data_IF_056871006058
#
_entry.id   IF_056871006058
#
_cell.length_a   1.000
_cell.length_b   1.000
_cell.length_c   1.000
_cell.angle_alpha   90.00
_cell.angle_beta   90.00
_cell.angle_gamma   90.00
#
_symmetry.space_group_name_H-M   'P 1'
#
loop_
_entity.id
_entity.type
_entity.pdbx_description
1 polymer ?
#
# COMPACT_ATOMS: atom_id res chain seq x y z
N UNK A 1 7.19 -10.34 -13.14
CA UNK A 1 6.11 -9.73 -13.98
C UNK A 1 5.91 -8.47 -12.72
N UNK A 2 5.45 -8.66 -12.02
CA UNK A 2 5.92 -7.15 -10.65
C UNK A 2 6.99 -7.90 -9.68
N UNK A 3 7.48 -6.81 -9.34
CA UNK A 3 8.31 -7.20 -7.73
C UNK A 3 8.55 -6.33 -6.95
N UNK A 4 8.36 -6.21 -5.71
CA UNK A 4 8.71 -5.44 -4.74
C UNK A 4 10.02 -5.45 -3.79
N UNK A 5 10.52 -4.90 -3.47
CA UNK A 5 11.66 -5.67 -2.82
C UNK A 5 12.10 -4.10 -1.65
N UNK A 6 12.30 -5.03 -0.42
CA UNK A 6 12.74 -3.50 0.72
C UNK A 6 13.48 -4.38 1.72
N UNK A 7 14.93 -3.12 2.38
CA UNK A 7 15.35 -3.22 3.20
C UNK A 7 13.98 -3.37 4.84
N UNK A 8 14.16 -4.06 5.54
CA UNK A 8 13.72 -4.64 6.76
C UNK A 8 13.28 -3.18 7.64
N UNK A 9 12.26 -3.02 7.57
CA UNK A 9 11.52 -1.62 7.89
C UNK A 9 11.84 -0.94 9.43
N UNK A 10 12.39 -1.99 9.99
CA UNK A 10 13.40 -1.72 11.98
C UNK A 10 14.41 -1.06 11.41
N UNK A 11 14.30 -0.51 10.77
CA UNK A 11 15.84 0.33 9.86
C UNK A 11 14.98 1.61 10.21
N UNK A 12 13.72 2.19 10.30
CA UNK A 12 12.58 2.49 10.93
C UNK A 12 13.18 3.05 11.92
N UNK A 13 13.41 2.22 12.71
CA UNK A 13 13.15 2.60 14.41
C UNK A 13 14.60 2.28 14.98
N UNK A 14 15.65 2.38 14.28
CA UNK A 14 17.15 2.63 14.86
C UNK A 14 17.53 4.18 14.23
N UNK A 15 17.44 4.41 15.23
CA UNK A 15 18.11 5.95 14.85
C UNK A 15 19.30 5.95 15.06
N UNK A 16 20.17 7.31 14.51
CA UNK A 16 21.61 7.26 14.22
C UNK A 16 21.69 6.76 15.47
N UNK A 17 23.07 5.41 15.81
CA UNK A 17 23.97 4.97 16.60
C UNK A 17 24.38 5.68 17.96
N UNK A 18 23.50 6.94 18.94
CA UNK A 18 23.77 6.77 19.54
C UNK A 18 24.00 5.82 20.69
N UNK A 19 24.93 5.64 21.56
CA UNK A 19 25.71 4.56 22.47
C UNK A 19 24.85 5.10 23.43
N UNK A 20 23.32 4.96 23.96
CA UNK A 20 22.48 5.32 25.27
C UNK A 20 21.95 4.31 25.94
N UNK A 21 23.14 4.24 26.97
CA UNK A 21 22.47 3.57 28.51
C UNK A 21 20.59 3.79 28.60
N UNK A 22 19.91 2.07 28.36
CA UNK A 22 18.63 2.51 28.54
C UNK A 22 18.28 3.24 29.87
N UNK A 23 17.73 4.32 29.87
CA UNK A 23 16.97 4.47 31.10
C UNK A 23 15.50 3.80 31.70
N UNK A 24 15.80 4.24 32.75
CA UNK A 24 14.78 2.71 33.64
C UNK A 24 13.12 3.10 33.07
N UNK A 25 12.67 3.91 32.65
CA UNK A 25 11.39 5.28 32.76
C UNK A 25 10.38 4.96 31.05
N UNK A 26 11.16 4.25 30.43
CA UNK A 26 10.18 3.64 29.31
C UNK A 26 9.04 3.21 29.71
N UNK A 27 8.09 3.74 29.32
CA UNK A 27 6.27 2.56 29.69
C UNK A 27 6.40 1.27 28.51
N UNK A 28 6.30 0.01 29.19
CA UNK A 28 5.74 -1.27 28.57
C UNK A 28 5.14 -0.96 27.17
N UNK A 29 6.29 -1.08 25.51
CA UNK A 29 5.59 -0.72 24.47
C UNK A 29 4.43 -2.07 24.78
N UNK A 30 3.43 -1.78 24.72
CA UNK A 30 2.06 -3.11 23.98
C UNK A 30 2.44 -3.25 22.30
N UNK A 31 2.63 -4.52 21.97
CA UNK A 31 2.82 -4.41 20.56
C UNK A 31 1.45 -4.56 20.11
N UNK A 32 1.51 -4.27 18.58
CA UNK A 32 0.37 -4.08 18.14
C UNK A 32 -0.48 -5.76 17.67
N UNK A 33 0.59 -6.33 17.63
CA UNK A 33 -0.36 -8.41 18.11
C UNK A 33 -1.03 -8.63 19.08
N UNK A 34 -0.58 -8.19 20.10
CA UNK A 34 -0.85 -8.33 21.79
C UNK A 34 -2.61 -6.92 21.27
N UNK A 35 -2.41 -6.46 21.15
CA UNK A 35 -3.89 -5.31 20.86
C UNK A 35 -4.94 -5.86 19.70
N UNK A 36 -4.35 -6.46 18.87
CA UNK A 36 -4.96 -6.97 17.80
C UNK A 36 -5.74 -8.76 18.82
N UNK A 37 -5.01 -9.11 18.73
CA UNK A 37 -5.27 -10.77 19.64
C UNK A 37 -6.08 -10.61 20.95
N UNK A 38 -5.97 -9.45 21.50
CA UNK A 38 -7.25 -8.74 22.43
C UNK A 38 -8.17 -8.46 21.77
N UNK A 39 -8.79 -7.65 21.30
CA UNK A 39 -9.43 -7.31 20.08
C UNK A 39 -10.19 -8.44 19.63
N UNK A 40 -9.44 -9.72 19.19
CA UNK A 40 -10.21 -11.11 18.45
C UNK A 40 -10.16 -11.96 19.39
N UNK A 41 -9.55 -12.05 20.41
CA UNK A 41 -10.18 -12.80 21.26
C UNK A 41 -11.82 -12.26 22.40
N UNK A 42 -11.36 -10.86 22.37
CA UNK A 42 -13.28 -10.30 22.89
C UNK A 42 -14.10 -10.35 21.63
N UNK A 43 -14.05 -11.26 20.45
CA UNK A 43 -14.55 -10.89 19.29
C UNK A 43 -14.98 -9.72 18.72
N UNK A 44 -14.39 -8.90 18.82
CA UNK A 44 -14.36 -7.90 18.72
C UNK A 44 -14.42 -7.53 16.84
N UNK A 45 -13.69 -8.14 16.15
CA UNK A 45 -13.11 -8.51 15.13
C UNK A 45 -14.38 -9.49 14.58
N UNK A 46 -14.94 -8.90 13.56
CA UNK A 46 -15.96 -9.55 12.35
C UNK A 46 -15.15 -10.65 11.58
N UNK A 47 -15.73 -11.77 11.03
CA UNK A 47 -14.82 -12.79 10.06
C UNK A 47 -14.23 -12.38 9.12
N UNK A 48 -14.99 -11.13 8.48
CA UNK A 48 -14.08 -10.45 7.51
C UNK A 48 -13.25 -9.71 8.15
N UNK A 49 -12.87 -9.15 9.22
CA UNK A 49 -12.30 -8.17 9.98
C UNK A 49 -10.87 -9.09 10.44
N UNK A 50 -11.19 -10.69 10.08
CA UNK A 50 -10.10 -11.62 10.69
C UNK A 50 -8.87 -11.40 10.00
N UNK A 51 -9.27 -11.36 8.42
CA UNK A 51 -8.11 -11.23 7.44
C UNK A 51 -7.41 -10.13 7.72
N UNK A 52 -7.96 -8.72 8.25
CA UNK A 52 -7.43 -7.69 8.04
C UNK A 52 -6.34 -7.80 9.88
N UNK A 53 -6.58 -8.11 10.46
CA UNK A 53 -5.91 -8.58 11.75
C UNK A 53 -5.06 -9.74 11.37
N UNK A 54 -4.98 -10.58 10.38
CA UNK A 54 -4.01 -11.33 10.44
C UNK A 54 -2.77 -10.59 9.35
N UNK A 55 -2.78 -9.68 7.85
CA UNK A 55 -2.36 -8.71 7.63
C UNK A 55 -1.58 -7.88 8.10
N UNK A 56 -2.42 -7.44 9.34
CA UNK A 56 -1.34 -6.38 10.48
C UNK A 56 -0.83 -7.17 11.09
N UNK A 57 -0.84 -8.27 11.56
CA UNK A 57 0.25 -9.30 12.68
C UNK A 57 0.91 -10.00 11.56
N UNK A 58 1.02 -9.66 10.22
CA UNK A 58 2.15 -9.83 9.54
C UNK A 58 3.36 -8.92 9.23
N UNK A 59 2.91 -7.73 9.56
CA UNK A 59 4.04 -6.34 9.15
C UNK A 59 5.05 -6.20 10.08
N UNK A 60 4.75 -6.75 11.47
CA UNK A 60 6.44 -7.26 12.17
C UNK A 60 7.32 -8.04 10.99
N UNK A 61 7.07 -9.09 10.16
CA UNK A 61 7.67 -9.71 9.77
C UNK A 61 8.34 -9.03 8.50
N UNK A 62 7.73 -8.16 7.83
CA UNK A 62 7.98 -6.88 6.75
C UNK A 62 9.31 -6.04 7.16
N UNK A 63 8.83 -5.45 8.81
CA UNK A 63 9.98 -5.06 9.67
C UNK A 63 11.43 -5.40 9.97
N UNK A 64 10.92 -6.84 10.19
CA UNK A 64 12.07 -7.50 10.84
C UNK A 64 13.21 -8.04 9.77
N UNK A 65 13.11 -8.37 8.48
CA UNK A 65 13.47 -9.15 7.47
C UNK A 65 13.55 -8.57 5.98
N UNK A 66 14.75 -8.33 5.30
CA UNK A 66 14.89 -7.78 4.35
C UNK A 66 14.04 -9.01 3.62
N UNK A 67 12.91 -8.25 2.42
CA UNK A 67 12.12 -9.29 1.69
C UNK A 67 11.69 -8.49 0.34
N UNK A 68 11.17 -9.32 -0.78
CA UNK A 68 10.16 -9.29 -1.59
C UNK A 68 9.13 -9.60 -1.72
N UNK A 69 8.53 -9.18 -2.28
CA UNK A 69 7.34 -9.64 -2.62
C UNK A 69 6.76 -9.58 -4.27
N UNK A 70 6.61 -11.06 -5.24
CA UNK A 70 6.98 -10.91 -6.33
C UNK A 70 5.30 -11.76 -6.99
N UNK A 71 4.86 -10.65 -8.32
CA UNK A 71 4.14 -11.65 -8.90
C UNK A 71 4.97 -12.04 -10.26
N UNK A 72 4.54 -13.75 -10.31
CA UNK A 72 5.82 -14.70 -11.03
C UNK A 72 4.79 -15.01 -12.52
N UNK A 73 3.66 -15.10 -12.17
CA UNK A 73 2.08 -15.22 -13.11
C UNK A 73 0.81 -15.13 -12.76
N UNK A 74 -0.21 -14.67 -13.54
CA UNK A 74 -1.17 -14.56 -13.73
C UNK A 74 -1.74 -14.72 -14.75
N UNK A 75 -2.94 -15.35 -14.81
CA UNK A 75 -4.29 -15.67 -15.80
C UNK A 75 -5.57 -15.39 -15.85
N UNK A 76 -6.38 -14.97 -16.50
CA UNK A 76 -7.52 -14.91 -16.59
C UNK A 76 -8.27 -15.40 -16.97
N UNK A 77 -9.73 -16.16 -16.90
CA UNK A 77 -10.31 -16.93 -18.26
C UNK A 77 -11.88 -16.27 -17.71
N UNK A 78 -12.89 -15.99 -18.83
CA UNK A 78 -13.86 -15.66 -19.06
C UNK A 78 -15.02 -16.60 -19.08
N UNK A 79 -15.68 -16.74 -17.68
CA UNK A 79 -16.83 -17.81 -17.17
C UNK A 79 -18.12 -17.55 -17.95
N UNK A 80 -19.32 -17.81 -19.17
CA UNK A 80 -20.46 -17.48 -18.99
C UNK A 80 -21.11 -18.33 -18.18
N UNK A 81 -22.19 -16.82 -17.43
CA UNK A 81 -22.83 -17.66 -16.06
C UNK A 81 -24.40 -18.20 -17.26
N UNK A 82 -24.11 -19.51 -16.79
CA UNK A 82 -25.61 -20.09 -17.33
C UNK A 82 -26.69 -19.67 -17.19
N UNK A 83 -27.72 -19.23 -17.65
CA UNK A 83 -28.82 -18.44 -17.07
C UNK A 83 -29.94 -19.62 -15.97
N UNK A 84 -29.64 -20.98 -15.88
CA UNK A 84 -30.62 -21.74 -15.04
C UNK A 84 -30.06 -21.48 -13.80
N UNK A 85 -29.60 -20.40 -13.23
CA UNK A 85 -29.58 -19.63 -11.95
C UNK A 85 -30.41 -18.90 -11.43
N UNK A 86 -31.80 -19.66 -11.01
CA UNK A 86 -32.49 -18.14 -10.11
C UNK A 86 -32.95 -16.75 -10.60
N UNK A 87 -33.41 -16.74 -12.33
CA UNK A 87 -33.55 -15.59 -13.07
C UNK A 87 -34.33 -14.65 -12.29
N UNK A 88 -33.39 -13.58 -11.53
CA UNK A 88 -34.09 -12.44 -11.45
C UNK A 88 -34.61 -11.92 -12.71
N UNK A 89 -35.35 -11.93 -13.64
CA UNK A 89 -35.56 -11.24 -14.84
C UNK A 89 -35.14 -10.09 -15.33
N UNK A 90 -33.87 -9.47 -15.08
CA UNK A 90 -33.47 -8.59 -14.89
C UNK A 90 -31.72 -8.35 -15.71
N UNK A 91 -31.13 -9.26 -15.40
CA UNK A 91 -29.59 -9.49 -15.56
C UNK A 91 -29.26 -10.27 -16.87
N UNK A 92 -28.71 -9.12 -17.60
CA UNK A 92 -28.20 -9.60 -19.24
C UNK A 92 -27.22 -11.15 -18.94
N UNK A 93 -27.17 -11.72 -19.86
CA UNK A 93 -26.19 -13.05 -19.83
C UNK A 93 -25.00 -12.20 -19.93
N UNK A 94 -24.53 -12.16 -18.30
CA UNK A 94 -23.14 -11.96 -18.01
C UNK A 94 -22.05 -12.99 -18.34
N UNK A 95 -20.94 -12.35 -19.13
CA UNK A 95 -19.31 -12.54 -19.28
C UNK A 95 -18.80 -12.28 -17.62
N UNK A 96 -18.65 -13.10 -16.65
CA UNK A 96 -17.90 -12.97 -15.20
C UNK A 96 -16.73 -12.82 -15.64
N UNK A 97 -15.37 -12.20 -16.02
CA UNK A 97 -13.66 -12.93 -15.75
C UNK A 97 -13.57 -13.30 -14.09
N UNK A 98 -12.85 -14.08 -14.34
CA UNK A 98 -12.13 -15.14 -13.09
C UNK A 98 -11.25 -14.85 -13.30
N UNK A 99 -10.51 -15.43 -12.00
CA UNK A 99 -8.29 -15.63 -12.05
C UNK A 99 -8.71 -16.92 -12.58
N UNK A 100 -7.72 -17.21 -13.38
CA UNK A 100 -7.75 -18.68 -14.03
C UNK A 100 -6.51 -19.44 -12.82
N UNK A 101 -5.19 -19.15 -13.18
CA UNK A 101 -4.26 -18.77 -12.55
C UNK A 101 -3.59 -17.80 -12.25
N UNK A 102 -2.56 -18.04 -10.36
CA UNK A 102 -2.00 -16.97 -10.24
C UNK A 102 -0.36 -17.85 -9.63
N UNK A 103 0.54 -16.85 -9.73
CA UNK A 103 1.87 -17.60 -9.08
C UNK A 103 2.40 -16.38 -8.66
N UNK A 104 2.41 -16.27 -7.27
CA UNK A 104 3.11 -15.29 -6.16
C UNK A 104 3.86 -15.95 -5.25
N UNK A 105 5.06 -14.99 -4.91
CA UNK A 105 5.57 -14.97 -3.53
C UNK A 105 6.15 -13.94 -2.79
N UNK A 106 6.16 -14.93 -1.34
CA UNK A 106 7.15 -13.57 -0.52
C UNK A 106 8.30 -14.01 0.17
N UNK A 107 9.34 -13.30 0.07
CA UNK A 107 10.50 -13.91 0.19
C UNK A 107 11.33 -13.13 0.98
N UNK A 108 11.77 -13.84 2.11
CA UNK A 108 12.06 -13.12 3.36
C UNK A 108 13.73 -13.33 3.57
N UNK A 109 14.85 -12.35 3.62
CA UNK A 109 16.39 -12.98 4.04
C UNK A 109 16.03 -13.47 5.68
N UNK A 110 15.64 -14.10 6.22
CA UNK A 110 15.76 -15.12 7.46
C UNK A 110 16.90 -14.53 7.98
N UNK A 111 18.45 -15.56 7.36
CA UNK A 111 19.37 -15.67 7.66
C UNK A 111 19.72 -16.84 8.77
N UNK A 112 18.65 -17.42 8.50
CA UNK A 112 18.15 -18.81 9.33
C UNK A 112 17.02 -18.63 10.08
N UNK A 113 16.95 -17.58 10.95
CA UNK A 113 15.88 -17.13 11.47
C UNK A 113 14.54 -17.50 11.27
N UNK A 114 13.94 -19.13 10.60
CA UNK A 114 13.15 -19.46 10.10
C UNK A 114 11.68 -19.08 10.68
N UNK A 115 11.94 -19.64 11.95
CA UNK A 115 10.99 -19.80 12.93
C UNK A 115 9.90 -19.14 13.34
N UNK A 116 9.89 -17.73 12.74
CA UNK A 116 9.35 -16.56 13.45
C UNK A 116 8.24 -16.57 12.13
N UNK A 117 8.45 -16.97 11.11
CA UNK A 117 8.29 -16.75 9.60
C UNK A 117 7.09 -17.64 9.29
N UNK A 118 7.55 -19.10 9.66
CA UNK A 118 6.82 -20.52 10.13
C UNK A 118 5.69 -20.71 10.83
N UNK A 119 6.23 -19.84 11.96
CA UNK A 119 5.18 -20.10 13.26
C UNK A 119 3.57 -19.17 12.79
N UNK A 120 3.98 -17.51 12.38
CA UNK A 120 3.25 -16.90 11.58
C UNK A 120 2.15 -17.27 10.54
N UNK A 121 3.21 -17.88 9.56
CA UNK A 121 2.43 -18.90 8.24
C UNK A 121 1.43 -20.02 9.19
N UNK A 122 2.03 -21.06 9.85
CA UNK A 122 0.94 -22.07 10.72
C UNK A 122 0.07 -21.91 11.34
N UNK A 123 0.08 -20.48 11.99
CA UNK A 123 -1.47 -19.61 12.30
C UNK A 123 -2.14 -19.10 11.24
N UNK A 124 -1.92 -18.38 10.49
CA UNK A 124 -2.56 -18.25 9.19
C UNK A 124 -3.20 -19.52 8.58
N UNK A 125 -2.24 -20.27 8.34
CA UNK A 125 -2.94 -22.08 7.67
C UNK A 125 -3.85 -22.53 8.94
N UNK A 126 -3.06 -22.92 9.99
CA UNK A 126 -3.97 -23.69 10.96
C UNK A 126 -5.52 -22.55 11.14
N UNK A 127 -6.24 -21.38 10.89
CA UNK A 127 -7.11 -21.28 11.04
C UNK A 127 -7.92 -20.96 9.76
N UNK A 128 -7.16 -20.60 8.88
CA UNK A 128 -8.12 -21.05 7.37
C UNK A 128 -8.14 -22.06 6.71
N UNK A 129 -7.69 -22.99 6.82
CA UNK A 129 -8.00 -24.66 6.83
C UNK A 129 -7.83 -25.46 7.76
N UNK A 130 -8.19 -26.93 7.60
CA UNK A 130 -8.40 -27.83 8.51
C UNK A 130 -7.60 -28.99 7.50
N UNK A 131 -7.12 -30.76 8.75
CA UNK A 131 -7.01 -31.22 8.20
C UNK A 131 -7.57 -32.17 7.38
N UNK A 132 -9.24 -31.84 7.62
CA UNK A 132 -9.98 -33.04 7.07
C UNK A 132 -9.83 -33.00 5.51
N UNK A 133 -9.76 -31.81 4.55
CA UNK A 133 -10.28 -31.13 3.57
C UNK A 133 -8.48 -30.58 3.42
N UNK A 134 -7.81 -29.83 3.76
CA UNK A 134 -6.34 -29.77 3.46
C UNK A 134 -5.01 -30.83 4.00
N UNK A 135 -4.41 -31.40 2.84
CA UNK A 135 -3.58 -31.65 2.49
C UNK A 135 -2.03 -31.51 2.20
N UNK A 136 -0.91 -31.41 3.36
CA UNK A 136 0.19 -31.21 3.44
C UNK A 136 1.20 -32.03 2.90
N UNK A 137 2.11 -31.90 2.27
CA UNK A 137 2.69 -33.14 1.45
C UNK A 137 4.48 -32.37 1.61
N UNK A 138 5.00 -33.27 1.56
CA UNK A 138 6.95 -32.83 1.39
C UNK A 138 7.32 -33.15 0.20
N UNK A 139 8.15 -32.23 -0.73
CA UNK A 139 8.34 -32.32 -2.13
C UNK A 139 10.19 -31.29 -2.08
N UNK A 140 10.92 -32.14 -2.57
CA UNK A 140 12.21 -31.87 -2.78
C UNK A 140 12.40 -31.57 -4.30
N UNK A 141 13.07 -30.49 -5.17
CA UNK A 141 13.33 -30.63 -6.16
C UNK A 141 14.81 -29.58 -6.02
N UNK A 142 15.93 -29.60 -7.23
CA UNK A 142 17.00 -29.19 -7.22
C UNK A 142 17.50 -29.47 -5.98
N UNK A 143 17.47 -30.90 -5.01
CA UNK A 143 17.91 -30.40 -3.82
C UNK A 143 17.64 -29.54 -2.60
N UNK A 144 16.41 -29.27 -2.73
CA UNK A 144 15.68 -27.93 -1.81
C UNK A 144 14.20 -29.38 -1.45
N UNK A 145 14.50 -29.11 -0.24
CA UNK A 145 13.41 -29.66 0.48
C UNK A 145 12.01 -28.56 1.19
N UNK A 146 11.15 -28.59 0.07
CA UNK A 146 9.86 -27.61 0.15
C UNK A 146 8.60 -28.77 0.84
N UNK A 147 7.55 -27.42 1.43
CA UNK A 147 6.18 -28.31 1.95
C UNK A 147 5.10 -27.30 0.79
N UNK A 148 4.23 -28.35 0.57
CA UNK A 148 3.00 -27.89 -0.24
C UNK A 148 1.97 -28.45 0.15
N UNK A 149 1.03 -27.41 0.61
CA UNK A 149 -0.56 -27.66 1.06
C UNK A 149 -1.48 -27.17 -0.24
N UNK A 150 -2.21 -28.33 -0.36
CA UNK A 150 -3.44 -28.30 -0.87
C UNK A 150 -4.65 -28.34 -0.37
N UNK A 151 -5.76 -27.34 -0.62
CA UNK A 151 -7.30 -27.68 0.19
C UNK A 151 -7.89 -27.87 -1.03
N UNK A 152 -8.93 -29.21 -0.92
CA UNK A 152 -9.70 -29.35 -1.84
C UNK A 152 -10.99 -28.10 -1.93
N UNK A 153 -11.51 -27.27 -1.16
CA UNK A 153 -12.39 -26.37 -1.19
C UNK A 153 -11.80 -25.47 -2.51
N UNK A 154 -10.50 -25.13 -2.48
CA UNK A 154 -9.83 -23.88 -3.16
C UNK A 154 -9.91 -24.57 -4.89
N UNK A 155 -9.33 -23.63 -6.03
CA UNK A 155 -9.10 -24.31 -6.97
C UNK A 155 -7.51 -24.96 -7.06
N UNK A 156 -7.32 -25.85 -7.96
CA UNK A 156 -6.37 -26.94 -8.16
C UNK A 156 -5.14 -26.04 -7.95
N UNK A 157 -4.74 -24.31 -9.01
CA UNK A 157 -3.87 -23.90 -8.55
C UNK A 157 -3.39 -23.47 -7.56
N UNK A 158 -4.70 -23.11 -6.52
CA UNK A 158 -4.43 -22.28 -5.08
C UNK A 158 -3.91 -23.07 -4.10
N UNK A 159 -2.45 -23.64 -4.19
CA UNK A 159 -1.49 -24.04 -3.58
C UNK A 159 -0.84 -23.20 -2.74
N UNK A 160 -0.63 -23.83 -1.59
CA UNK A 160 0.65 -22.71 -0.62
C UNK A 160 2.23 -23.81 -0.44
N UNK A 161 3.03 -23.18 -1.11
CA UNK A 161 4.43 -23.57 -0.98
C UNK A 161 5.45 -22.71 -0.16
N UNK A 162 6.16 -23.42 1.02
CA UNK A 162 7.38 -22.94 1.55
C UNK A 162 8.39 -23.87 1.92
N UNK A 163 9.50 -23.12 2.06
CA UNK A 163 10.83 -23.89 2.25
C UNK A 163 11.81 -22.86 2.25
N UNK A 164 13.06 -23.49 2.85
CA UNK A 164 14.18 -22.46 2.77
C UNK A 164 15.21 -22.42 1.70
N UNK A 165 15.49 -21.43 0.88
CA UNK A 165 16.77 -21.55 0.05
C UNK A 165 17.85 -20.76 0.58
N UNK A 166 18.62 -21.08 0.85
CA UNK A 166 20.42 -20.72 1.21
C UNK A 166 19.98 -19.79 2.61
N UNK A 167 19.89 -18.27 2.50
CA UNK A 167 20.13 -17.81 3.43
C UNK A 167 18.21 -16.94 3.78
N UNK A 168 17.30 -17.51 2.73
CA UNK A 168 15.86 -17.11 2.38
C UNK A 168 15.14 -18.22 2.82
N UNK A 169 14.25 -17.29 3.55
CA UNK A 169 12.84 -18.33 3.79
C UNK A 169 11.16 -18.13 2.67
N UNK A 170 10.92 -18.80 1.98
CA UNK A 170 10.19 -18.46 0.99
C UNK A 170 8.83 -18.83 1.12
N UNK A 171 7.92 -17.94 0.73
CA UNK A 171 6.50 -18.43 0.20
C UNK A 171 6.03 -18.16 -0.58
N UNK A 172 5.32 -19.64 -0.92
CA UNK A 172 5.20 -18.79 -2.72
C UNK A 172 3.42 -19.71 -2.63
N UNK A 173 2.67 -19.02 -3.55
CA UNK A 173 0.91 -19.33 -3.91
C UNK A 173 1.08 -19.57 -5.37
N UNK A 174 0.23 -20.48 -5.91
CA UNK A 174 -0.06 -20.99 -7.23
C UNK A 174 1.05 -22.29 -6.83
N UNK A 175 0.35 -23.14 -8.01
CA UNK A 175 1.03 -24.22 -8.02
C UNK A 175 2.15 -23.78 -9.19
N UNK A 176 3.45 -24.38 -8.63
CA UNK A 176 5.03 -24.15 -9.18
C UNK A 176 5.50 -22.75 -9.14
N UNK A 177 4.78 -22.18 -8.04
CA UNK A 177 5.13 -20.93 -7.83
C UNK A 177 6.84 -20.70 -6.89
N UNK A 178 6.93 -22.00 -5.87
CA UNK A 178 8.44 -22.32 -5.18
C UNK A 178 9.22 -22.79 -6.34
N UNK A 179 8.41 -23.75 -7.13
CA UNK A 179 9.59 -24.98 -8.06
C UNK A 179 10.24 -23.71 -9.59
N UNK A 180 9.91 -22.40 -9.71
CA UNK A 180 9.85 -21.75 -10.49
C UNK A 180 11.03 -20.61 -10.10
N UNK A 181 11.12 -20.07 -8.44
CA UNK A 181 12.18 -19.82 -7.47
C UNK A 181 13.24 -20.42 -7.64
N UNK A 182 13.61 -21.79 -7.23
CA UNK A 182 14.18 -22.71 -7.01
C UNK A 182 14.84 -23.35 -8.42
N UNK A 183 14.42 -22.61 -9.46
CA UNK A 183 15.29 -23.16 -10.77
C UNK A 183 15.67 -21.65 -11.27
N UNK A 184 15.42 -20.93 -10.89
CA UNK A 184 15.99 -19.46 -11.17
C UNK A 184 17.17 -19.54 -9.55
N UNK A 185 17.02 -19.90 -8.66
CA UNK A 185 18.19 -19.92 -7.87
C UNK A 185 19.53 -20.95 -8.40
N UNK A 186 19.00 -22.14 -8.65
CA UNK A 186 19.79 -22.96 -9.45
C UNK A 186 20.32 -22.85 -10.91
N UNK A 187 20.52 -21.55 -11.48
CA UNK A 187 20.87 -20.99 -12.65
C UNK A 187 20.14 -21.78 -14.08
N UNK A 188 19.03 -22.71 -13.49
CA UNK A 188 18.06 -23.02 -14.79
C UNK A 188 16.57 -22.53 -15.27
N UNK A 189 16.80 -21.22 -15.39
CA UNK A 189 16.25 -19.69 -15.45
C UNK A 189 16.94 -18.56 -15.24
N UNK A 190 16.95 -17.91 -16.26
CA UNK A 190 17.20 -16.39 -16.44
C UNK A 190 16.44 -15.49 -15.28
N UNK A 191 17.59 -15.13 -14.04
CA UNK A 191 17.27 -14.07 -13.16
C UNK A 191 16.61 -12.67 -13.99
N UNK A 192 16.06 -11.96 -13.52
CA UNK A 192 15.86 -10.48 -14.00
C UNK A 192 16.94 -9.64 -14.04
N UNK A 193 17.71 -9.92 -12.89
CA UNK A 193 19.61 -9.46 -12.71
C UNK A 193 19.99 -9.71 -13.71
N UNK A 194 20.07 -10.45 -15.12
CA UNK A 194 20.67 -10.54 -16.39
C UNK A 194 19.91 -9.99 -17.34
N UNK A 195 18.35 -9.21 -17.19
CA UNK A 195 17.94 -8.43 -18.13
C UNK A 195 18.39 -7.13 -18.16
N UNK A 196 18.99 -6.68 -19.76
CA UNK A 196 20.28 -5.78 -19.56
C UNK A 196 19.20 -3.88 -19.57
N UNK A 197 17.99 -4.20 -19.60
CA UNK A 197 16.96 -2.99 -19.38
C UNK A 197 16.88 -2.97 -17.78
N UNK A 198 16.45 -4.05 -17.08
CA UNK A 198 16.88 -3.59 -15.49
C UNK A 198 18.19 -3.57 -15.21
N UNK A 199 18.83 -3.77 -15.32
CA UNK A 199 20.41 -3.62 -15.07
C UNK A 199 20.43 -2.25 -15.54
N UNK A 200 20.38 -1.92 -16.54
CA UNK A 200 20.53 -0.02 -16.84
C UNK A 200 19.48 1.07 -15.91
N UNK A 201 18.54 0.47 -15.79
CA UNK A 201 17.39 1.21 -15.28
C UNK A 201 18.18 1.04 -13.61
N UNK A 202 18.36 -0.17 -13.37
CA UNK A 202 19.10 -0.28 -11.12
C UNK A 202 20.35 0.63 -11.29
N UNK A 203 21.04 0.98 -12.08
CA UNK A 203 21.97 1.40 -11.72
C UNK A 203 21.66 3.08 -11.98
N UNK A 204 20.91 3.47 -13.11
CA UNK A 204 20.53 5.07 -13.18
C UNK A 204 19.40 5.26 -12.02
N UNK A 205 19.18 4.55 -11.54
CA UNK A 205 18.07 4.55 -9.91
C UNK A 205 18.55 4.43 -9.02
N UNK A 206 20.07 3.76 -8.84
CA UNK A 206 21.02 3.25 -7.64
C UNK A 206 19.92 2.22 -6.60
N UNK A 207 18.77 1.39 -7.53
CA UNK A 207 18.01 0.27 -6.67
C UNK A 207 19.03 0.11 -6.17
N UNK A 208 19.96 -0.97 -6.21
CA UNK A 208 20.80 -1.45 -5.24
C UNK A 208 20.99 -1.06 -4.14
N UNK A 209 21.33 -0.06 -3.89
CA UNK A 209 21.18 0.74 -2.28
C UNK A 209 20.21 1.11 -1.61
N UNK A 210 19.12 1.43 -2.48
CA UNK A 210 17.81 1.44 -2.28
C UNK A 210 17.13 1.01 -0.73
N UNK A 211 16.26 1.78 -0.32
CA UNK A 211 15.65 1.06 0.67
C UNK A 211 14.62 0.29 0.12
N UNK A 212 14.09 0.58 -0.81
CA UNK A 212 12.91 -0.12 -1.38
C UNK A 212 12.86 0.14 -2.89
N UNK A 213 12.55 -1.14 -3.50
CA UNK A 213 12.93 -0.72 -4.88
C UNK A 213 11.14 -1.31 -5.44
N UNK A 214 11.07 -1.30 -6.41
CA UNK A 214 9.39 -2.00 -7.32
C UNK A 214 9.95 -1.94 -8.83
N UNK A 215 9.40 -3.11 -9.51
CA UNK A 215 9.53 -3.16 -11.22
C UNK A 215 8.34 -3.56 -11.43
N UNK A 216 7.70 -3.04 -12.59
CA UNK A 216 6.58 -3.62 -13.25
C UNK A 216 6.52 -3.81 -14.62
N UNK A 217 6.81 -5.13 -15.14
CA UNK A 217 6.64 -5.04 -16.38
C UNK A 217 5.33 -5.69 -17.37
N UNK A 218 5.13 -4.55 -17.60
CA UNK A 218 3.79 -3.77 -17.84
C UNK A 218 3.17 -4.86 -19.19
N UNK A 219 4.11 -4.82 -19.96
CA UNK A 219 4.00 -5.67 -21.11
C UNK A 219 3.32 -7.24 -21.41
N UNK A 220 4.65 -7.86 -20.13
CA UNK A 220 4.27 -9.07 -20.11
C UNK A 220 2.81 -9.28 -18.96
N UNK A 221 2.60 -8.39 -18.25
CA UNK A 221 1.66 -8.01 -17.34
C UNK A 221 -0.04 -8.14 -18.03
N UNK A 222 0.42 -7.72 -19.36
CA UNK A 222 -0.84 -7.30 -20.31
C UNK A 222 -1.01 -8.60 -21.27
N UNK A 223 0.23 -9.11 -21.49
CA UNK A 223 0.07 -10.49 -22.72
C UNK A 223 -0.22 -11.71 -21.37
N UNK A 224 -0.39 -12.16 -19.94
CA UNK A 224 -0.59 -12.91 -19.25
C UNK A 224 -1.80 -12.82 -19.22
N UNK A 225 -2.44 -11.62 -18.23
CA UNK A 225 -3.49 -11.35 -18.13
C UNK A 225 -4.35 -12.12 -19.42
N UNK A 226 -3.88 -11.62 -20.53
CA UNK A 226 -4.47 -12.29 -21.53
C UNK A 226 -6.05 -10.92 -21.83
N UNK A 227 -6.81 -11.61 -23.40
CA UNK A 227 -7.47 -10.88 -23.63
C UNK A 227 -9.02 -10.39 -23.15
N UNK A 228 -8.96 -12.19 -22.42
CA UNK A 228 -10.44 -11.82 -21.10
C UNK A 228 -9.97 -10.78 -20.50
N UNK A 229 -8.92 -10.06 -20.06
CA UNK A 229 -8.87 -8.71 -19.26
C UNK A 229 -8.67 -7.69 -19.87
N UNK A 230 -8.44 -7.88 -21.55
CA UNK A 230 -7.33 -6.30 -21.63
C UNK A 230 -8.13 -5.14 -21.94
N UNK A 231 -9.39 -5.28 -21.95
CA UNK A 231 -10.29 -3.87 -21.55
C UNK A 231 -9.93 -3.58 -20.31
N UNK A 232 -9.79 -4.39 -19.23
CA UNK A 232 -9.42 -4.21 -17.78
C UNK A 232 -8.07 -3.43 -17.96
N UNK A 233 -7.75 -4.03 -17.80
CA UNK A 233 -5.67 -3.61 -18.18
C UNK A 233 -5.39 -2.68 -18.85
N UNK A 234 -6.19 -2.44 -20.18
CA UNK A 234 -5.99 -1.11 -21.03
C UNK A 234 -6.63 0.17 -19.90
N UNK A 235 -7.53 0.08 -19.45
CA UNK A 235 -7.97 0.93 -18.79
C UNK A 235 -7.72 1.23 -17.71
N UNK A 236 -7.32 0.29 -16.99
CA UNK A 236 -6.02 0.69 -15.78
C UNK A 236 -4.70 1.54 -16.39
N UNK A 237 -4.39 0.90 -17.39
CA UNK A 237 -2.99 1.14 -17.95
C UNK A 237 -2.86 2.36 -18.31
N UNK A 238 -4.14 3.52 -19.06
CA UNK A 238 -4.51 4.43 -19.69
C UNK A 238 -4.78 5.25 -18.81
N UNK A 239 -5.37 4.98 -17.39
CA UNK A 239 -5.97 5.82 -15.89
C UNK A 239 -4.16 6.30 -15.63
N UNK A 240 -3.24 5.32 -15.28
CA UNK A 240 -2.25 5.35 -15.03
C UNK A 240 -0.94 6.21 -15.85
N UNK A 241 -1.62 6.42 -17.17
CA UNK A 241 -0.91 7.34 -18.08
C UNK A 241 0.46 5.79 -19.07
N UNK A 242 0.20 5.32 -18.31
CA UNK A 242 0.84 3.90 -18.59
C UNK A 242 0.79 2.78 -19.85
N UNK A 243 0.22 3.18 -20.69
CA UNK A 243 -0.23 2.85 -22.07
C UNK A 243 0.50 2.40 -22.60
N UNK A 244 1.49 3.09 -23.17
CA UNK A 244 2.84 2.96 -24.06
C UNK A 244 4.02 2.60 -23.09
N UNK A 245 3.97 1.97 -21.73
CA UNK A 245 5.10 1.97 -20.91
C UNK A 245 5.84 0.37 -21.09
N UNK A 246 6.68 0.20 -21.46
CA UNK A 246 6.92 -1.49 -21.12
C UNK A 246 7.36 -2.39 -19.71
N UNK A 247 8.32 -1.17 -19.35
CA UNK A 247 8.58 -1.66 -17.97
C UNK A 247 8.70 -0.38 -17.07
N UNK A 248 8.62 -0.29 -15.63
CA UNK A 248 8.92 0.95 -14.87
C UNK A 248 9.05 0.46 -13.53
N UNK A 249 10.73 1.05 -13.43
CA UNK A 249 11.25 0.60 -12.21
C UNK A 249 11.78 2.08 -11.13
N UNK A 250 10.87 2.05 -10.20
CA UNK A 250 11.21 2.69 -8.66
C UNK A 250 12.27 2.09 -7.75
N UNK A 251 13.18 3.56 -6.88
CA UNK A 251 13.82 3.06 -6.19
C UNK A 251 13.58 4.51 -5.32
N UNK A 252 13.52 4.01 -3.97
CA UNK A 252 13.44 5.03 -2.59
C UNK A 252 14.72 4.90 -1.74
N UNK A 253 15.56 5.80 -1.94
CA UNK A 253 17.30 5.77 -1.38
C UNK A 253 16.91 6.57 -0.05
N UNK A 254 17.73 6.07 1.10
CA UNK A 254 18.16 7.07 1.86
C UNK A 254 19.54 7.56 1.88
N UNK A 255 19.36 9.10 1.92
CA UNK A 255 20.71 9.98 2.15
C UNK A 255 20.66 10.96 3.20
N UNK A 256 21.15 10.51 4.29
CA UNK A 256 21.38 10.62 5.90
C UNK A 256 19.80 10.79 6.40
N UNK A 257 19.38 11.80 6.48
CA UNK A 257 17.58 11.89 6.59
C UNK A 257 16.68 11.87 5.48
N UNK A 258 17.45 12.27 4.83
CA UNK A 258 16.03 12.53 3.30
C UNK A 258 16.27 11.37 2.55
N UNK A 259 14.67 11.30 1.79
CA UNK A 259 14.32 10.04 1.14
C UNK A 259 14.48 10.70 -0.17
N UNK A 260 15.41 10.04 -1.35
CA UNK A 260 15.53 10.63 -2.36
C UNK A 260 14.77 8.61 -3.32
N UNK A 261 13.78 9.59 -4.08
CA UNK A 261 12.77 9.12 -4.89
C UNK A 261 12.91 9.43 -6.54
N UNK A 262 13.27 7.58 -6.64
CA UNK A 262 13.88 7.84 -8.19
C UNK A 262 13.39 6.92 -9.06
N UNK A 263 12.87 6.94 -10.52
CA UNK A 263 12.28 6.52 -11.09
C UNK A 263 13.23 6.35 -12.69
N UNK A 264 13.07 5.26 -13.38
CA UNK A 264 12.97 4.75 -14.93
C UNK A 264 12.26 3.80 -14.98
N UNK A 265 11.70 4.74 -16.93
CA UNK A 265 10.68 3.79 -17.66
C UNK A 265 11.02 3.60 -18.62
N UNK A 266 10.23 2.78 -19.39
CA UNK A 266 10.46 2.48 -20.84
C UNK A 266 9.22 2.72 -21.63
N UNK A 267 9.24 4.09 -22.35
CA UNK A 267 7.92 5.16 -23.35
C UNK A 267 8.96 4.50 -24.37
N UNK A 268 7.71 3.53 -25.55
CA UNK A 268 8.47 3.52 -26.89
C UNK A 268 9.99 2.60 -26.42
N UNK A 269 10.69 3.29 -27.20
CA UNK A 269 12.24 2.98 -27.15
C UNK A 269 12.90 3.75 -26.37
N UNK A 270 12.68 4.53 -25.70
CA UNK A 270 13.09 5.58 -24.57
C UNK A 270 13.41 4.75 -23.48
N UNK A 271 14.15 5.05 -22.54
CA UNK A 271 14.31 4.90 -21.29
C UNK A 271 14.30 6.48 -20.36
N UNK A 272 13.20 6.81 -19.61
CA UNK A 272 12.96 8.01 -19.28
C UNK A 272 13.31 8.48 -17.73
N UNK A 273 14.29 8.58 -17.18
CA UNK A 273 14.69 9.25 -15.73
C UNK A 273 13.87 9.83 -15.13
N UNK A 274 13.31 10.24 -13.73
CA UNK A 274 13.11 11.04 -13.27
C UNK A 274 13.11 11.19 -12.16
N UNK A 275 13.69 11.99 -11.22
CA UNK A 275 13.74 12.01 -9.83
C UNK A 275 12.86 13.30 -9.36
N UNK A 276 11.89 12.08 -8.27
CA UNK A 276 10.67 12.87 -8.25
C UNK A 276 11.34 13.80 -6.67
N UNK A 277 12.69 13.13 -6.07
CA UNK A 277 12.72 13.49 -4.72
C UNK A 277 14.23 13.68 -4.54
N UNK A 278 14.81 14.55 -4.72
CA UNK A 278 16.20 14.51 -4.63
C UNK A 278 16.62 16.17 -3.64
N UNK A 279 17.42 14.87 -2.47
CA UNK A 279 17.79 15.74 -1.28
C UNK A 279 19.03 17.24 -1.52
N UNK A 280 19.58 17.17 -2.28
CA UNK A 280 20.61 18.62 -3.19
C UNK A 280 19.70 19.68 -3.30
N UNK A 281 18.54 19.25 -3.84
CA UNK A 281 17.78 20.23 -4.39
C UNK A 281 16.46 20.67 -3.65
N UNK A 282 16.31 20.57 -2.19
CA UNK A 282 15.13 20.80 -1.73
C UNK A 282 15.25 22.49 -1.59
N UNK A 283 14.20 22.92 -1.75
CA UNK A 283 13.83 24.54 -1.76
C UNK A 283 13.89 24.71 0.10
N UNK A 284 14.54 26.41 0.78
CA UNK A 284 14.36 26.44 2.06
C UNK A 284 13.17 26.28 2.61
N UNK A 285 12.22 26.88 1.53
CA UNK A 285 10.80 27.19 2.26
C UNK A 285 9.97 25.73 2.88
N UNK A 286 10.67 24.49 2.17
CA UNK A 286 10.06 23.54 2.36
C UNK A 286 10.63 22.71 3.50
N UNK A 287 12.29 22.97 3.66
CA UNK A 287 12.51 22.52 5.32
C UNK A 287 11.99 23.21 6.72
N UNK A 288 11.91 24.96 6.09
CA UNK A 288 11.74 25.74 7.27
C UNK A 288 10.39 24.82 8.19
N UNK A 289 9.22 23.94 7.43
CA UNK A 289 8.12 23.63 7.90
C UNK A 289 8.46 21.83 8.47
N UNK A 290 9.27 21.46 8.73
CA UNK A 290 10.10 20.46 8.79
C UNK A 290 10.49 20.04 10.09
N UNK A 291 10.13 19.52 11.10
CA UNK A 291 10.59 19.41 12.72
C UNK A 291 11.73 19.39 12.73
N UNK A 292 12.79 19.59 13.62
CA UNK A 292 14.02 19.18 13.48
C UNK A 292 14.36 17.97 14.46
N UNK A 293 13.29 17.21 14.81
CA UNK A 293 13.29 15.86 15.15
C UNK A 293 12.84 14.89 14.41
N UNK A 294 12.18 15.32 13.12
CA UNK A 294 11.91 14.92 12.23
C UNK A 294 13.36 13.79 11.60
N UNK A 295 13.21 12.34 11.91
CA UNK A 295 14.37 12.02 11.45
C UNK A 295 14.38 11.50 10.03
N UNK A 296 13.14 11.27 9.23
CA UNK A 296 13.39 11.25 7.83
C UNK A 296 12.52 12.26 7.12
N UNK A 297 12.29 12.24 6.10
CA UNK A 297 12.01 13.29 5.58
C UNK A 297 12.35 13.02 3.73
N UNK A 298 11.01 13.66 3.12
CA UNK A 298 10.73 13.46 1.74
C UNK A 298 10.59 15.19 0.66
N UNK A 299 10.74 15.42 0.14
CA UNK A 299 10.14 16.46 -0.68
C UNK A 299 9.94 16.01 -1.82
N UNK A 300 8.72 15.69 -2.38
CA UNK A 300 8.51 15.16 -3.53
C UNK A 300 7.42 16.14 -4.39
N UNK A 301 8.32 16.45 -5.88
CA UNK A 301 7.98 16.91 -6.75
C UNK A 301 7.26 15.90 -7.99
N UNK A 302 5.81 16.18 -7.68
CA UNK A 302 5.10 15.36 -8.55
C UNK A 302 3.99 16.44 -8.69
N UNK A 303 3.31 16.21 -9.61
CA UNK A 303 1.70 16.94 -10.05
C UNK A 303 0.79 16.16 -8.81
N UNK A 304 0.47 17.16 -7.94
CA UNK A 304 -0.29 16.06 -6.80
C UNK A 304 -1.40 15.89 -7.81
N UNK A 305 -2.44 16.90 -8.53
CA UNK A 305 -3.40 16.26 -9.36
C UNK A 305 -3.31 15.12 -9.98
N UNK A 306 -2.21 15.03 -10.55
CA UNK A 306 -2.02 13.64 -11.67
C UNK A 306 -2.27 12.68 -10.38
N UNK A 307 -1.34 12.39 -9.16
CA UNK A 307 -1.70 11.64 -8.46
C UNK A 307 -3.34 11.04 -7.97
N UNK A 308 -3.85 12.51 -7.18
CA UNK A 308 -5.23 12.74 -7.26
C UNK A 308 -6.20 11.89 -8.40
N UNK A 309 -6.04 12.39 -9.66
CA UNK A 309 -7.04 12.29 -10.45
C UNK A 309 -6.32 10.72 -10.77
N UNK A 310 -5.23 10.36 -11.01
CA UNK A 310 -5.32 9.23 -11.84
C UNK A 310 -5.37 7.62 -10.93
N UNK A 311 -4.48 7.93 -9.86
CA UNK A 311 -4.99 6.52 -8.94
C UNK A 311 -6.41 6.19 -8.68
N UNK A 312 -6.99 7.17 -7.95
CA UNK A 312 -8.73 6.62 -7.75
C UNK A 312 -8.86 6.16 -9.24
N UNK A 313 -9.00 7.31 -10.29
CA UNK A 313 -9.21 6.27 -11.71
C UNK A 313 -8.48 5.43 -11.82
N UNK A 314 -7.86 4.89 -11.75
CA UNK A 314 -7.16 3.51 -12.23
C UNK A 314 -7.52 2.34 -11.16
N UNK A 315 -7.58 3.09 -10.32
CA UNK A 315 -8.51 1.74 -9.12
C UNK A 315 -9.99 1.46 -9.07
N UNK A 316 -10.96 2.20 -9.73
CA UNK A 316 -12.38 2.15 -10.65
C UNK A 316 -12.10 1.42 -11.69
N UNK A 317 -10.95 1.89 -12.68
CA UNK A 317 -10.98 1.34 -13.61
C UNK A 317 -10.41 -0.38 -14.02
N UNK A 318 -10.06 -0.80 -12.86
CA UNK A 318 -9.82 -2.08 -12.33
C UNK A 318 -10.79 -2.74 -11.51
N UNK A 319 -12.43 -2.57 -11.24
CA UNK A 319 -13.14 -2.67 -11.00
C UNK A 319 -14.42 -3.65 -11.95
N UNK A 320 -15.25 -3.58 -11.16
CA UNK A 320 -16.42 -4.69 -12.24
C UNK A 320 -17.00 -3.36 -12.57
N UNK A 321 -18.16 -3.28 -13.96
CA UNK A 321 -18.66 -2.76 -14.30
C UNK A 321 -19.90 -2.04 -13.11
N UNK A 322 -20.68 -3.25 -13.04
CA UNK A 322 -21.41 -2.95 -11.78
C UNK A 322 -20.66 -1.85 -10.61
N UNK A 323 -19.67 -2.05 -9.99
CA UNK A 323 -19.20 -1.67 -9.02
C UNK A 323 -18.74 -0.05 -9.53
N UNK A 324 -18.40 0.03 -10.84
CA UNK A 324 -18.04 1.74 -11.08
C UNK A 324 -19.31 2.51 -11.40
N UNK A 325 -20.41 1.88 -12.09
CA UNK A 325 -21.50 2.36 -11.83
C UNK A 325 -22.24 3.15 -10.53
N UNK A 326 -22.01 2.30 -9.76
CA UNK A 326 -22.23 2.35 -8.02
C UNK A 326 -21.28 3.62 -8.01
N UNK A 327 -19.88 3.60 -7.70
CA UNK A 327 -19.51 4.87 -7.91
C UNK A 327 -19.41 6.10 -8.36
N UNK A 328 -20.46 5.73 -9.43
CA UNK A 328 -20.67 7.21 -10.67
C UNK A 328 -21.96 7.44 -10.47
N UNK A 329 -22.76 6.77 -9.48
CA UNK A 329 -24.01 7.49 -8.81
C UNK A 329 -23.72 8.06 -7.50
N UNK A 330 -22.60 7.38 -7.03
CA UNK A 330 -22.28 7.51 -5.78
C UNK A 330 -21.70 9.14 -5.75
N UNK A 331 -20.77 9.24 -6.65
CA UNK A 331 -20.14 10.50 -6.58
C UNK A 331 -21.13 11.46 -7.61
N UNK A 332 -21.78 11.48 -8.76
CA UNK A 332 -22.62 12.32 -9.11
C UNK A 332 -23.77 12.85 -8.12
N UNK A 333 -24.24 11.82 -7.27
CA UNK A 333 -25.39 12.41 -6.08
C UNK A 333 -24.45 13.25 -5.07
N UNK A 334 -23.39 12.87 -4.73
CA UNK A 334 -22.69 13.57 -3.88
C UNK A 334 -22.23 14.80 -4.39
N UNK A 335 -22.01 15.27 -5.50
CA UNK A 335 -21.69 16.62 -6.36
C UNK A 335 -23.02 17.51 -6.54
N UNK A 336 -24.27 16.63 -6.50
CA UNK A 336 -25.66 17.43 -6.92
C UNK A 336 -25.95 17.40 -5.52
N UNK A 337 -25.87 16.97 -3.89
CA UNK A 337 -26.51 17.33 -2.92
C UNK A 337 -25.75 18.46 -2.63
N UNK A 338 -24.36 18.66 -2.84
CA UNK A 338 -23.75 19.41 -1.97
C UNK A 338 -22.75 20.71 -2.93
N UNK A 339 -23.35 20.56 -4.05
CA UNK A 339 -23.13 21.90 -5.48
C UNK A 339 -21.06 21.42 -5.54
N UNK A 340 -21.07 20.11 -5.62
CA UNK A 340 -19.33 20.43 -5.51
C UNK A 340 -18.94 19.97 -6.72
N UNK A 341 -18.06 20.82 -6.98
CA UNK A 341 -17.24 20.13 -8.33
C UNK A 341 -15.53 19.82 -7.42
N UNK A 342 -15.56 18.90 -7.14
CA UNK A 342 -14.45 18.45 -6.71
C UNK A 342 -13.11 18.57 -7.48
N UNK A 343 -13.42 18.77 -8.50
CA UNK A 343 -12.19 18.42 -9.38
C UNK A 343 -11.71 20.26 -9.50
N UNK A 344 -12.43 21.08 -9.84
CA UNK A 344 -12.53 22.24 -9.36
C UNK A 344 -12.10 23.35 -8.39
N UNK A 345 -12.87 22.85 -7.24
CA UNK A 345 -12.69 23.25 -6.17
C UNK A 345 -11.33 22.61 -5.04
N UNK A 346 -10.92 21.31 -5.22
CA UNK A 346 -10.16 20.71 -4.79
C UNK A 346 -8.82 20.73 -5.68
N UNK A 347 -9.04 19.64 -6.63
CA UNK A 347 -7.85 18.74 -6.79
C UNK A 347 -7.34 19.99 -7.92
N UNK A 348 -7.70 21.05 -8.89
CA UNK A 348 -7.05 22.36 -9.40
C UNK A 348 -6.21 23.04 -8.76
N UNK A 349 -6.84 23.00 -7.35
CA UNK A 349 -5.86 23.58 -6.03
C UNK A 349 -4.23 23.11 -5.73
N UNK A 350 -4.26 21.88 -5.86
CA UNK A 350 -3.25 20.99 -5.43
C UNK A 350 -1.59 21.37 -6.13
N UNK A 351 -0.79 21.77 -5.27
CA UNK A 351 0.44 22.16 -6.08
C UNK A 351 1.21 20.91 -6.45
N UNK A 352 2.51 21.13 -6.89
CA UNK A 352 3.31 20.16 -7.32
C UNK A 352 4.10 19.49 -6.44
N UNK A 353 4.36 20.13 -5.27
CA UNK A 353 4.69 19.43 -4.12
C UNK A 353 4.15 18.99 -2.98
N UNK A 354 4.25 17.71 -2.68
CA UNK A 354 4.48 17.36 -1.41
C UNK A 354 5.40 16.58 -0.57
N UNK A 355 5.05 17.43 0.58
CA UNK A 355 6.35 17.23 1.93
C UNK A 355 5.59 16.19 2.70
N UNK A 356 6.93 15.23 3.20
CA UNK A 356 6.71 14.12 3.79
C UNK A 356 8.10 13.80 4.96
N UNK A 357 7.44 13.65 6.31
CA UNK A 357 8.17 13.33 7.70
C UNK A 357 7.71 12.29 8.68
N UNK A 358 8.68 11.94 9.33
CA UNK A 358 8.10 11.07 10.32
C UNK A 358 8.12 11.58 11.65
N UNK A 359 7.30 12.86 11.70
CA UNK A 359 7.06 13.18 13.09
C UNK A 359 5.60 14.14 13.24
N UNK A 360 4.91 13.83 14.31
CA UNK A 360 5.91 13.03 15.59
C UNK A 360 5.82 12.06 15.28
N UNK A 361 6.75 10.68 15.81
CA UNK A 361 6.80 9.69 15.66
C UNK A 361 5.59 9.06 15.81
N UNK A 362 5.26 7.96 15.14
CA UNK A 362 4.08 7.04 15.65
C UNK A 362 4.27 6.16 16.78
N UNK A 363 4.07 5.72 17.89
CA UNK A 363 4.10 5.07 19.41
C UNK A 363 4.23 3.73 18.94
N UNK A 364 4.02 3.23 17.96
CA UNK A 364 3.92 1.71 17.15
C UNK A 364 4.88 1.42 16.15
N UNK A 365 5.83 2.95 15.92
CA UNK A 365 6.60 2.97 14.91
C UNK A 365 6.03 1.64 13.26
N UNK A 366 4.87 2.30 13.19
CA UNK A 366 4.31 1.86 11.82
C UNK A 366 5.00 2.70 10.53
N UNK A 367 5.63 1.74 9.88
CA UNK A 367 5.82 2.15 8.82
C UNK A 367 4.66 2.93 7.43
N UNK A 368 5.25 4.23 7.38
CA UNK A 368 3.85 5.08 6.68
C UNK A 368 2.88 5.57 7.70
N UNK A 369 3.21 5.53 8.76
CA UNK A 369 2.56 6.35 9.68
C UNK A 369 2.88 7.66 9.91
N UNK A 370 2.93 8.66 8.69
CA UNK A 370 3.98 9.67 8.83
C UNK A 370 2.71 10.79 8.56
N UNK A 371 3.51 12.24 8.83
CA UNK A 371 2.76 13.53 8.25
C UNK A 371 3.31 14.06 7.02
N UNK A 372 2.24 14.50 6.09
CA UNK A 372 1.83 14.63 4.65
C UNK A 372 1.55 16.36 4.50
N UNK A 373 2.47 17.46 3.90
CA UNK A 373 2.13 18.32 3.84
C UNK A 373 1.94 18.20 2.11
N UNK A 374 0.71 18.56 1.67
CA UNK A 374 0.55 18.73 0.05
C UNK A 374 0.25 20.48 -0.16
N UNK A 375 1.18 20.96 -1.32
CA UNK A 375 1.41 22.39 -1.35
C UNK A 375 -0.20 22.56 -1.77
N UNK A 376 -0.90 24.02 -1.05
CA UNK A 376 -2.33 24.18 -2.36
C UNK A 376 -1.99 25.54 -2.61
N UNK A 377 -2.76 25.86 -4.00
CA UNK A 377 -2.79 27.74 -4.25
C UNK A 377 -3.82 28.45 -3.56
N UNK A 378 -5.18 27.70 -3.50
CA UNK A 378 -6.08 28.76 -2.79
C UNK A 378 -7.06 27.40 -1.81
N UNK A 379 -6.40 28.37 -0.38
CA UNK A 379 -6.54 27.79 0.69
C UNK A 379 -8.40 27.62 0.75
N UNK A 380 -8.98 28.65 0.13
CA UNK A 380 -10.84 28.90 1.06
C UNK A 380 -11.05 28.03 0.05
N UNK A 381 -10.76 27.66 -1.09
CA UNK A 381 -11.42 26.53 -2.52
C UNK A 381 -11.37 25.09 -1.54
N UNK A 382 -10.03 25.14 -1.02
CA UNK A 382 -9.43 23.65 -0.98
C UNK A 382 -10.23 23.36 0.75
N UNK A 383 -10.33 24.30 1.47
CA UNK A 383 -10.79 23.79 2.73
C UNK A 383 -12.54 23.71 2.25
N UNK A 384 -13.27 24.46 1.85
CA UNK A 384 -14.81 24.81 1.14
C UNK A 384 -15.14 23.10 0.86
N UNK A 385 -13.92 22.54 -0.44
CA UNK A 385 -14.08 21.36 -0.90
C UNK A 385 -14.35 20.05 0.44
N UNK A 386 -12.66 20.30 1.00
CA UNK A 386 -12.64 19.36 2.24
C UNK A 386 -14.08 19.17 3.09
N UNK A 387 -13.98 20.38 3.59
CA UNK A 387 -14.83 20.38 4.74
C UNK A 387 -16.63 19.67 4.28
N UNK A 388 -16.96 20.22 3.05
CA UNK A 388 -18.38 19.39 2.42
C UNK A 388 -17.81 17.87 2.25
N UNK A 389 -16.87 17.58 1.19
CA UNK A 389 -16.64 15.93 1.46
C UNK A 389 -16.23 15.12 2.23
N UNK A 390 -16.12 16.04 3.46
CA UNK A 390 -15.88 14.90 4.93
C UNK A 390 -16.94 15.10 5.77
N UNK A 391 -17.53 16.05 5.48
CA UNK A 391 -18.82 15.87 5.91
C UNK A 391 -20.35 14.81 5.52
N UNK A 392 -20.03 14.79 4.50
CA UNK A 392 -20.66 13.99 3.47
C UNK A 392 -20.52 12.47 3.52
N UNK A 393 -18.97 12.10 3.73
CA UNK A 393 -18.44 10.86 4.41
C UNK A 393 -18.81 10.98 5.43
N UNK A 394 -19.30 11.50 6.75
CA UNK A 394 -19.59 11.71 8.13
C UNK A 394 -21.12 11.02 8.18
N UNK A 395 -22.23 11.72 6.97
CA UNK A 395 -23.22 11.49 7.01
C UNK A 395 -23.81 10.04 6.15
N UNK A 396 -22.40 9.80 5.16
CA UNK A 396 -22.73 8.13 4.83
C UNK A 396 -22.07 7.18 5.54
N UNK A 397 -21.11 7.27 6.29
CA UNK A 397 -20.75 6.37 7.52
C UNK A 397 -21.62 6.76 8.39
N UNK A 398 -22.70 7.37 9.05
CA UNK A 398 -23.83 7.07 9.73
C UNK A 398 -24.71 6.17 9.81
N UNK A 399 -25.36 6.92 8.74
CA UNK A 399 -26.11 5.99 7.51
C UNK A 399 -25.59 4.36 7.25
N UNK A 400 -24.68 4.38 7.15
CA UNK A 400 -24.30 2.71 6.90
C UNK A 400 -24.31 1.94 8.45
N UNK A 401 -23.77 2.97 9.74
CA UNK A 401 -23.88 1.97 10.98
C UNK A 401 -25.15 2.07 11.04
N UNK A 402 -26.03 2.85 10.74
CA UNK A 402 -27.34 2.52 11.07
C UNK A 402 -28.24 1.41 10.67
N UNK A 403 -27.62 1.04 9.40
CA UNK A 403 -28.42 -0.13 9.03
C UNK A 403 -27.76 -1.07 9.12
N UNK A 404 -26.42 -1.43 9.14
CA UNK A 404 -25.47 -2.82 10.06
C UNK A 404 -25.38 -2.61 11.61
N UNK A 405 -26.94 -2.86 12.25
CA UNK A 405 -27.13 -2.86 13.42
C UNK A 405 -26.21 -3.78 14.42
N UNK A 406 -25.21 -4.31 13.63
CA UNK A 406 -24.18 -5.06 14.03
C UNK A 406 -22.85 -4.81 14.36
N UNK A 407 -22.52 -3.50 13.58
CA UNK A 407 -20.99 -2.86 14.08
C UNK A 407 -21.05 -2.61 15.32
N UNK A 408 -20.08 -3.43 16.17
CA UNK A 408 -19.52 -2.62 17.51
C UNK A 408 -18.46 -1.68 17.49
N UNK A 409 -17.68 -1.50 16.30
CA UNK A 409 -17.25 -0.60 15.95
C UNK A 409 -17.70 0.49 15.18
N UNK A 410 -18.20 1.74 15.52
CA UNK A 410 -18.80 2.55 14.23
C UNK A 410 -17.34 3.38 13.56
N UNK A 411 -17.54 3.67 12.51
CA UNK A 411 -16.49 4.69 11.93
C UNK A 411 -17.45 5.51 11.94
N UNK A 412 -16.85 6.46 12.39
CA UNK A 412 -17.00 8.25 12.21
C UNK A 412 -15.81 9.11 12.03
N UNK A 413 -16.59 10.17 11.15
CA UNK A 413 -16.06 11.12 10.66
C UNK A 413 -16.23 12.68 11.82
N UNK A 414 -14.79 13.22 12.48
CA UNK A 414 -15.13 14.38 13.83
C UNK A 414 -14.64 14.92 12.93
N UNK A 415 -15.00 16.48 13.13
CA UNK A 415 -14.85 17.65 13.25
C UNK A 415 -14.44 18.72 14.23
N UNK A 416 -13.17 18.97 15.03
CA UNK A 416 -12.72 19.78 15.93
C UNK A 416 -13.32 21.12 15.93
N UNK A 417 -13.27 21.49 17.39
CA UNK A 417 -13.36 23.33 17.20
C UNK A 417 -12.25 24.29 16.36
N UNK A 418 -11.14 23.26 16.55
CA UNK A 418 -9.71 23.72 15.59
C UNK A 418 -9.95 23.60 14.29
N UNK A 419 -10.89 23.03 13.62
CA UNK A 419 -10.76 22.66 12.27
C UNK A 419 -10.06 21.80 11.75
N UNK A 420 -10.46 20.59 13.11
CA UNK A 420 -9.46 19.21 12.23
C UNK A 420 -9.92 18.03 12.22
N UNK A 421 -10.11 17.95 11.09
CA UNK A 421 -10.69 16.61 10.57
C UNK A 421 -10.31 15.35 10.69
N UNK A 422 -11.18 14.18 11.55
CA UNK A 422 -10.63 12.72 11.73
C UNK A 422 -11.16 11.93 11.76
N UNK A 423 -10.84 10.49 11.47
CA UNK A 423 -11.42 8.89 11.33
C UNK A 423 -11.53 8.67 12.50
N UNK A 424 -12.57 8.45 13.17
CA UNK A 424 -12.48 7.72 14.69
C UNK A 424 -12.70 6.11 14.18
N UNK A 425 -12.44 5.37 14.56
CA UNK A 425 -12.28 4.20 14.31
C UNK A 425 -12.42 3.00 15.47
N UNK A 426 -12.60 2.92 16.89
CA UNK A 426 -12.30 2.33 18.34
C UNK A 426 -11.14 3.04 18.38
N UNK A 427 -10.42 3.87 17.77
CA UNK A 427 -8.82 4.80 17.81
C UNK A 427 -9.02 6.14 17.43
N UNK A 428 -8.83 6.68 18.00
CA UNK A 428 -8.08 7.70 17.15
C UNK A 428 -7.67 8.07 15.66
N UNK A 429 -7.80 7.38 14.45
CA UNK A 429 -7.18 7.59 13.54
C UNK A 429 -6.58 8.56 12.46
N UNK A 430 -6.33 8.65 10.71
CA UNK A 430 -5.71 9.57 10.65
C UNK A 430 -6.36 10.92 10.05
N UNK A 431 -5.72 12.08 10.40
CA UNK A 431 -6.83 13.25 10.53
C UNK A 431 -6.22 14.41 9.51
N UNK A 432 -6.43 15.37 9.18
CA UNK A 432 -6.22 16.13 7.98
C UNK A 432 -7.02 17.88 8.86
N UNK A 433 -6.11 19.05 8.09
CA UNK A 433 -6.11 20.41 8.19
C UNK A 433 -5.74 20.94 6.92
N UNK A 434 -6.51 21.72 6.47
CA UNK A 434 -6.32 22.91 5.52
C UNK A 434 -5.78 24.07 6.13
N UNK A 435 -4.57 24.41 5.77
CA UNK A 435 -3.70 25.68 6.05
C UNK A 435 -3.96 26.09 5.28
N UNK A 436 -3.03 27.51 5.16
CA UNK A 436 -2.95 28.65 4.24
C UNK A 436 -2.31 28.52 3.10
N UNK A 437 -1.46 27.39 3.04
CA UNK A 437 -0.79 26.37 1.79
C UNK A 437 -0.45 25.50 2.14
N UNK A 438 -1.25 24.22 2.32
CA UNK A 438 -0.87 23.19 2.98
C UNK A 438 -2.25 22.60 3.05
N UNK A 439 -2.49 21.24 2.01
CA UNK A 439 -3.38 20.26 3.31
C UNK A 439 -2.82 19.66 3.49
N UNK A 440 -2.62 19.49 5.39
CA UNK A 440 -1.75 18.65 5.89
C UNK A 440 -2.51 17.35 5.86
N UNK A 441 -2.14 16.16 6.19
CA UNK A 441 -2.68 14.55 6.82
C UNK A 441 -1.32 13.94 8.13
N UNK A 442 -1.79 13.82 9.15
CA UNK A 442 -1.22 13.13 9.50
C UNK A 442 -2.17 11.64 10.60
N UNK A 443 -1.40 10.89 11.17
CA UNK A 443 -1.62 9.08 11.74
C UNK A 443 -2.53 9.80 12.88
N UNK A 444 -2.76 11.09 13.44
CA UNK A 444 -3.36 11.16 14.86
C UNK A 444 -3.96 12.07 14.53
N UNK A 445 -4.98 13.33 15.39
CA UNK A 445 -5.32 14.70 15.32
C UNK A 445 -4.26 15.39 16.33
N UNK A 446 -3.72 14.01 17.42
CA UNK A 446 -2.28 14.93 18.37
C UNK A 446 -1.60 15.10 17.39
N UNK A 447 -1.13 14.18 16.44
CA UNK A 447 -0.23 14.23 15.81
C UNK A 447 -0.15 15.13 14.52
N UNK A 448 -1.23 15.96 14.12
CA UNK A 448 -1.58 16.32 12.92
C UNK A 448 -1.08 18.01 13.83
N UNK A 449 -1.82 18.22 15.29
CA UNK A 449 -1.47 19.68 15.81
C UNK A 449 -0.73 19.61 16.55
N UNK A 450 0.94 18.60 16.49
CA UNK A 450 2.18 18.96 16.87
C UNK A 450 2.75 19.06 15.54
N UNK A 451 2.72 18.88 14.29
CA UNK A 451 2.75 19.12 13.51
C UNK A 451 2.80 20.49 12.69
N UNK A 452 1.52 20.75 13.09
CA UNK A 452 0.94 22.37 12.83
C UNK A 452 1.85 23.21 13.20
N UNK A 453 2.38 22.98 14.88
CA UNK A 453 3.14 24.23 15.03
C UNK A 453 4.76 24.37 14.42
N UNK A 454 4.75 23.94 13.61
CA UNK A 454 5.82 24.19 12.65
C UNK A 454 5.51 24.38 10.99
N UNK A 455 4.37 23.91 10.72
CA UNK A 455 3.96 24.45 9.43
C UNK A 455 2.97 25.71 9.26
N UNK A 456 2.29 26.00 10.45
CA UNK A 456 1.79 27.49 10.77
C UNK A 456 2.04 28.20 12.06
N UNK A 457 3.17 28.47 11.98
CA UNK A 457 4.22 29.45 12.89
C UNK A 457 3.37 30.05 13.81
N UNK A 458 2.98 30.17 14.96
CA UNK A 458 1.45 31.06 15.41
C UNK A 458 2.79 33.12 15.09
N UNK A 459 2.05 33.64 14.44
CA UNK A 459 2.22 34.49 14.22
C UNK A 459 2.36 35.98 15.39
N UNK A 460 1.73 35.29 16.86
CA UNK A 460 1.51 36.02 17.69
C UNK A 460 2.46 35.59 18.84
N UNK A 461 3.58 34.79 18.29
CA UNK A 461 4.63 34.41 19.27
C UNK A 461 6.37 35.20 19.11
N UNK A 462 5.67 36.06 18.05
CA UNK A 462 7.19 36.42 17.81
C UNK A 462 8.45 36.69 17.22
N UNK A 463 9.00 34.96 17.68
CA UNK A 463 9.67 34.53 17.37
C UNK A 463 10.03 33.89 15.55
N UNK A 464 10.42 35.14 14.81
CA UNK A 464 11.19 34.94 13.30
C UNK A 464 12.19 34.61 13.70
N UNK A 465 12.42 32.90 13.36
CA UNK A 465 13.66 32.31 13.36
C UNK A 465 14.10 32.35 12.02
#
# INVERSE_FOLDING_TARGET
>A
MVMYAAKPYSFLSAGPATSATSSPDEPAQVPISSIIAFLNAAGLIPGEGQVYADIVTALPLLGRFEHAAVLLDISTQVIERSPEGRATASAPAGRILRLDQLQAAVIFRTGGDDQVVLEQLNRVIGRYTNREVAMLTSHESAGINYQRLADERLKDWAIWEWGKIGDYYVVGFGEGAFERIIRVHAGGARSMTHDPWYVEASEKTRAAGALAHWFVGFSRLKERLGDAAEGRVARVAAALQASNMTHDLWAIAQEGRALAVRRCYRRGDENVVRSYSEPSGYASRYLSIIPPKARRLAIVNVPTRWLVDNLPRAWVAAQSASNVRKWEIAWERLNEEKGLDISANLIDHLGDTVVIFDYPEHPLKIPFALTIAIEINDPKAVRMATDALLDAWGQYLDDRAERNKTVLVRAKVHHDEDGVWYLQLGILGPAMKVTDRFLVLSWSPQALRDALKYIEPDERTGNRR
#
